data_IF_036299255872
#
_entry.id   IF_036299255872
#
_cell.length_a   1.000
_cell.length_b   1.000
_cell.length_c   1.000
_cell.angle_alpha   90.00
_cell.angle_beta   90.00
_cell.angle_gamma   90.00
#
_symmetry.space_group_name_H-M   'P 1'
#
loop_
_entity.id
_entity.type
_entity.pdbx_description
1 polymer ?
#
# COMPACT_ATOMS: atom_id res chain seq x y z
N UNK A 1 -5.22 -18.14 6.65
CA UNK A 1 -5.66 -16.75 7.50
C UNK A 1 -7.10 -17.45 6.52
N UNK A 2 -7.95 -17.09 6.96
CA UNK A 2 -9.53 -17.63 6.71
C UNK A 2 -9.95 -15.75 6.47
N UNK A 3 -10.14 -15.28 5.28
CA UNK A 3 -10.18 -14.07 4.93
C UNK A 3 -12.18 -14.16 5.41
N UNK A 4 -12.93 -13.15 6.06
CA UNK A 4 -13.92 -13.39 6.42
C UNK A 4 -14.77 -12.13 5.64
N UNK A 5 -15.45 -13.00 4.21
CA UNK A 5 -16.21 -11.87 3.64
C UNK A 5 -17.71 -11.66 4.43
N UNK A 6 -18.06 -10.78 5.03
CA UNK A 6 -19.41 -10.39 5.71
C UNK A 6 -19.99 -9.79 4.32
N UNK A 7 -20.58 -10.55 4.01
CA UNK A 7 -21.87 -10.22 2.84
C UNK A 7 -22.55 -8.69 3.98
N UNK A 8 -22.41 -7.93 3.82
CA UNK A 8 -22.84 -6.44 4.79
C UNK A 8 -23.00 -5.29 3.67
N UNK A 9 -24.39 -5.18 3.46
CA UNK A 9 -25.19 -3.77 2.70
C UNK A 9 -24.49 -2.60 3.53
N UNK A 10 -22.84 -2.23 2.88
CA UNK A 10 -22.45 -1.17 4.15
C UNK A 10 -23.13 0.28 2.79
N UNK A 11 -23.31 1.21 3.86
CA UNK A 11 -23.54 2.48 3.08
C UNK A 11 -22.51 3.08 1.87
N UNK A 12 -23.25 3.49 0.79
CA UNK A 12 -22.13 3.76 -0.47
C UNK A 12 -21.08 4.67 0.17
N UNK A 13 -21.26 5.51 0.73
CA UNK A 13 -20.03 6.67 1.57
C UNK A 13 -18.98 5.96 2.04
N UNK A 14 -19.66 4.96 2.83
CA UNK A 14 -18.37 3.83 3.58
C UNK A 14 -17.60 3.07 2.24
N UNK A 15 -18.22 2.64 1.20
CA UNK A 15 -17.44 1.92 0.03
C UNK A 15 -16.43 3.02 -0.35
N UNK A 16 -17.00 4.55 -0.80
CA UNK A 16 -16.76 5.22 -1.46
C UNK A 16 -14.82 5.67 -0.47
N UNK A 17 -15.43 5.86 1.03
CA UNK A 17 -13.68 6.41 1.85
C UNK A 17 -13.00 5.42 1.73
N UNK A 18 -13.49 3.98 2.13
CA UNK A 18 -12.56 3.19 1.98
C UNK A 18 -11.48 3.11 0.60
N UNK A 19 -12.56 3.41 -0.40
CA UNK A 19 -11.88 2.95 -1.60
C UNK A 19 -10.72 4.54 -1.68
N UNK A 20 -11.21 5.47 -1.05
CA UNK A 20 -10.36 6.41 -1.23
C UNK A 20 -9.20 6.30 -0.28
N UNK A 21 -8.76 5.60 0.63
CA UNK A 21 -8.20 5.25 1.63
C UNK A 21 -7.43 3.76 0.93
N UNK A 22 -7.45 3.13 -0.16
CA UNK A 22 -6.97 2.39 -0.87
C UNK A 22 -6.12 3.07 -1.71
N UNK A 23 -6.86 4.41 -2.27
CA UNK A 23 -5.86 4.73 -3.60
C UNK A 23 -4.49 5.68 -2.92
N UNK A 24 -5.13 6.44 -1.36
CA UNK A 24 -4.27 7.26 -0.81
C UNK A 24 -3.21 5.84 -0.45
N UNK A 25 -3.06 5.25 0.06
CA UNK A 25 -1.89 4.18 0.09
C UNK A 25 -1.14 3.39 -0.51
N UNK A 26 -2.25 3.45 -1.92
CA UNK A 26 -1.05 3.24 -3.30
C UNK A 26 -0.77 3.91 -3.59
N UNK A 27 -0.61 5.19 -3.49
CA UNK A 27 0.01 6.65 -3.81
C UNK A 27 1.60 6.40 -2.68
N UNK A 28 1.19 6.39 -1.51
CA UNK A 28 2.37 6.32 -0.33
C UNK A 28 2.75 5.18 -1.01
N UNK A 29 2.65 4.00 -0.98
CA UNK A 29 3.19 2.96 -1.39
C UNK A 29 4.08 3.03 -2.58
N UNK A 30 3.72 3.77 -3.66
CA UNK A 30 4.27 3.79 -4.99
C UNK A 30 5.71 4.99 -4.59
N UNK A 31 4.93 6.24 -4.12
CA UNK A 31 6.14 7.29 -3.37
C UNK A 31 7.42 6.21 -3.11
N UNK A 32 7.24 5.72 -1.67
CA UNK A 32 8.52 4.96 -1.27
C UNK A 32 9.10 3.84 -2.20
N UNK A 33 8.52 3.26 -3.07
CA UNK A 33 9.01 2.49 -3.87
C UNK A 33 9.81 3.34 -5.27
N UNK A 34 9.50 4.14 -5.22
CA UNK A 34 10.50 5.42 -6.09
C UNK A 34 11.30 5.98 -5.42
N UNK A 35 11.29 6.69 -4.08
CA UNK A 35 12.14 6.80 -3.43
C UNK A 35 13.33 6.17 -2.65
N UNK A 36 13.22 5.26 -2.27
CA UNK A 36 14.24 3.91 -2.06
C UNK A 36 14.65 3.75 -3.73
N UNK A 37 14.47 3.87 -5.01
CA UNK A 37 14.91 3.07 -5.91
C UNK A 37 15.51 4.59 -6.27
N UNK A 38 15.37 5.41 -6.23
CA UNK A 38 16.18 7.10 -5.78
C UNK A 38 17.74 7.05 -5.30
N UNK A 39 17.17 6.27 -3.64
CA UNK A 39 18.46 6.14 -3.00
C UNK A 39 19.18 5.49 -3.28
N UNK A 40 19.30 4.13 -3.94
CA UNK A 40 19.59 3.47 -4.28
C UNK A 40 20.57 4.12 -5.47
N UNK A 41 19.78 4.08 -6.76
CA UNK A 41 20.51 4.89 -7.69
C UNK A 41 21.82 5.88 -7.08
N UNK A 42 21.64 6.58 -6.44
CA UNK A 42 22.65 7.60 -5.97
C UNK A 42 23.41 7.08 -5.21
N UNK A 43 23.65 5.65 -4.13
CA UNK A 43 24.42 5.21 -3.71
C UNK A 43 25.01 4.77 -4.75
N UNK A 44 24.67 4.04 -6.04
CA UNK A 44 25.70 3.50 -7.01
C UNK A 44 26.89 4.85 -7.69
N UNK A 45 25.54 6.04 -7.55
CA UNK A 45 26.90 7.16 -8.09
C UNK A 45 27.49 7.51 -7.09
N UNK A 46 27.51 7.30 -5.81
CA UNK A 46 28.80 7.74 -4.55
C UNK A 46 29.51 6.45 -5.00
N UNK A 47 29.47 5.57 -5.20
CA UNK A 47 30.28 4.56 -5.28
C UNK A 47 30.16 3.94 -4.14
N UNK A 48 29.03 4.02 -3.26
CA UNK A 48 28.93 2.63 -1.66
C UNK A 48 28.77 1.30 -2.20
N UNK A 49 27.76 1.63 -3.59
CA UNK A 49 27.09 0.20 -3.84
C UNK A 49 27.64 -0.04 -5.60
N UNK A 50 27.75 -1.45 -5.36
CA UNK A 50 28.70 -1.83 -6.90
C UNK A 50 27.15 -1.68 -7.74
N UNK A 51 27.10 -1.77 -9.11
CA UNK A 51 26.41 -1.64 -9.84
C UNK A 51 25.36 -2.88 -10.80
N UNK A 52 26.31 -4.00 -10.07
CA UNK A 52 25.88 -5.45 -10.16
C UNK A 52 25.03 -5.81 -8.95
N UNK A 53 25.21 -5.07 -7.96
CA UNK A 53 24.24 -5.91 -6.81
C UNK A 53 23.46 -4.82 -7.00
N UNK A 54 22.81 -3.34 -6.88
CA UNK A 54 21.42 -2.73 -7.49
C UNK A 54 20.49 -3.40 -7.20
N UNK A 55 20.34 -4.49 -8.33
CA UNK A 55 19.57 -4.75 -8.97
C UNK A 55 18.79 -6.33 -7.80
N UNK A 56 19.95 -6.55 -6.94
CA UNK A 56 19.16 -8.14 -6.41
C UNK A 56 19.10 -6.97 -4.93
N UNK A 57 19.95 -5.91 -4.71
CA UNK A 57 18.85 -5.41 -2.95
C UNK A 57 17.79 -4.21 -3.77
N UNK A 58 17.96 -3.60 -4.88
CA UNK A 58 16.33 -3.20 -5.24
C UNK A 58 15.02 -4.46 -5.29
N UNK A 59 15.87 -5.98 -5.69
CA UNK A 59 14.44 -6.90 -5.44
C UNK A 59 14.58 -6.95 -3.60
N UNK A 60 15.56 -7.40 -3.40
CA UNK A 60 14.81 -8.17 -1.73
C UNK A 60 14.50 -7.09 -0.80
N UNK A 61 14.37 -5.53 -1.06
CA UNK A 61 14.37 -4.07 -0.80
C UNK A 61 13.06 -3.85 -0.73
N UNK A 62 12.39 -4.07 -2.14
CA UNK A 62 11.13 -3.60 -2.58
C UNK A 62 10.20 -4.40 -2.66
N UNK A 63 10.72 -6.21 -2.32
CA UNK A 63 9.58 -7.39 -2.36
C UNK A 63 8.50 -6.95 -1.43
N UNK A 64 8.54 -6.30 -0.83
CA UNK A 64 7.61 -6.84 0.61
C UNK A 64 6.43 -5.38 0.04
N UNK A 65 7.28 -4.09 -0.59
CA UNK A 65 6.37 -3.32 -0.37
C UNK A 65 5.57 -3.68 -1.85
N UNK A 66 5.92 -4.20 -2.96
CA UNK A 66 5.68 -4.39 -3.94
C UNK A 66 4.52 -5.87 -3.83
N UNK A 67 4.62 -6.50 -3.09
CA UNK A 67 3.57 -7.23 -2.58
C UNK A 67 2.35 -6.56 -1.86
N UNK A 68 2.80 -5.79 -1.06
CA UNK A 68 1.91 -4.56 -0.22
C UNK A 68 0.97 -4.15 -1.86
N UNK A 69 1.61 -3.52 -2.80
CA UNK A 69 1.39 -2.89 -4.26
C UNK A 69 -0.11 -3.73 -4.42
N UNK A 70 0.73 -4.46 -4.79
CA UNK A 70 -0.19 -5.95 -5.82
C UNK A 70 -1.17 -5.97 -4.74
N UNK A 71 -1.62 -6.65 -3.68
CA UNK A 71 -2.54 -6.50 -2.69
C UNK A 71 -3.43 -5.26 -3.19
N UNK A 72 -2.99 -4.46 -3.13
CA UNK A 72 -4.31 -3.37 -2.93
C UNK A 72 -4.83 -2.69 -4.40
N UNK A 73 -3.98 -3.52 -5.65
CA UNK A 73 -4.76 -3.29 -6.39
C UNK A 73 -5.57 -4.32 -7.03
N UNK A 74 -5.34 -5.30 -6.66
CA UNK A 74 -6.50 -6.26 -6.34
C UNK A 74 -7.71 -6.10 -5.65
N UNK A 75 -7.42 -5.31 -4.91
CA UNK A 75 -8.78 -4.81 -3.52
C UNK A 75 -9.39 -3.39 -4.55
N UNK A 76 -8.31 -2.40 -5.27
CA UNK A 76 -8.96 -1.53 -6.06
C UNK A 76 -9.63 -1.76 -7.29
N UNK A 77 -9.41 -3.20 -7.55
CA UNK A 77 -9.93 -4.12 -8.91
C UNK A 77 -11.73 -4.45 -8.42
N UNK A 78 -11.66 -4.96 -6.86
CA UNK A 78 -12.89 -5.48 -6.48
C UNK A 78 -13.45 -4.55 -5.40
N UNK A 79 -14.08 -2.87 -5.79
CA UNK A 79 -14.17 -1.81 -4.88
C UNK A 79 -15.55 -2.23 -3.63
N UNK A 80 -16.37 -3.27 -4.17
CA UNK A 80 -17.52 -3.93 -3.26
C UNK A 80 -17.01 -4.70 -2.33
N UNK A 81 -15.88 -5.16 -2.47
CA UNK A 81 -15.11 -6.36 -1.18
C UNK A 81 -15.02 -5.26 -0.15
N UNK A 82 -15.26 -4.93 1.27
CA UNK A 82 -14.54 -4.60 1.88
C UNK A 82 -14.11 -5.92 3.08
N UNK A 83 -12.86 -5.36 3.57
CA UNK A 83 -11.84 -6.16 3.96
C UNK A 83 -12.28 -5.97 5.43
N UNK A 84 -11.51 -6.59 6.43
CA UNK A 84 -11.51 -6.79 7.71
C UNK A 84 -10.83 -5.83 8.31
N UNK A 85 -9.47 -5.37 7.94
CA UNK A 85 -8.50 -4.57 7.88
C UNK A 85 -8.21 -3.13 7.48
N UNK A 86 -9.09 -3.38 6.42
CA UNK A 86 -9.65 -1.60 6.41
C UNK A 86 -10.86 -1.05 6.66
N UNK A 87 -11.92 -1.95 6.91
CA UNK A 87 -12.63 -1.57 7.87
C UNK A 87 -12.62 -1.24 9.23
N UNK A 88 -11.14 -1.37 10.27
CA UNK A 88 -11.14 -1.40 11.38
C UNK A 88 -10.16 0.00 10.89
N UNK A 89 -9.36 0.28 10.15
CA UNK A 89 -8.04 1.86 9.81
C UNK A 89 -9.75 2.50 9.45
N UNK A 90 -10.81 2.18 8.54
CA UNK A 90 -11.88 3.31 8.76
C UNK A 90 -12.46 3.63 9.73
N UNK A 91 -12.81 2.95 10.93
CA UNK A 91 -13.19 2.94 12.07
C UNK A 91 -12.35 3.83 13.05
N UNK A 92 -11.08 3.70 12.79
CA UNK A 92 -10.03 4.29 13.89
C UNK A 92 -10.27 5.49 13.50
N UNK A 93 -9.87 5.97 12.03
CA UNK A 93 -9.78 7.25 12.08
C UNK A 93 -11.06 7.99 11.61
N UNK A 94 -12.41 7.45 12.05
CA UNK A 94 -13.60 7.73 12.61
C UNK A 94 -13.68 8.16 13.77
N UNK A 95 -12.93 7.17 14.85
CA UNK A 95 -12.82 7.55 16.49
C UNK A 95 -11.65 8.48 16.25
N UNK A 96 -10.66 8.74 15.57
CA UNK A 96 -9.87 9.68 16.41
C UNK A 96 -9.56 11.05 14.60
N UNK A 97 -10.35 11.94 14.68
CA UNK A 97 -10.67 12.28 13.57
C UNK A 97 -9.59 13.77 13.39
N UNK A 98 -8.91 13.68 14.65
CA UNK A 98 -7.61 14.66 14.47
C UNK A 98 -6.41 14.05 14.37
N UNK A 99 -6.18 12.68 14.14
CA UNK A 99 -4.79 12.11 13.39
C UNK A 99 -4.66 11.91 11.66
N UNK A 100 -5.84 12.20 11.38
CA UNK A 100 -6.35 11.94 9.87
C UNK A 100 -5.42 13.34 8.65
#
# INVERSE_FOLDING_TARGET
>A
MATVIFDCDFAPETIHAIGELRRLRKDVLSKQIEEIGSTLESLVGMGALKSSERLSYQKDILAELQCKLSVIDERLAAPETVYSDELELYLELLANPEEG
#
